data_IF_537089710753
#
_entry.id   IF_537089710753
#
_cell.length_a   1.000
_cell.length_b   1.000
_cell.length_c   1.000
_cell.angle_alpha   90.00
_cell.angle_beta   90.00
_cell.angle_gamma   90.00
#
_symmetry.space_group_name_H-M   'P 1'
#
loop_
_entity.id
_entity.type
_entity.pdbx_description
1 polymer ?
#
# COMPACT_ATOMS: atom_id res chain seq x y z
N UNK A 1 37.55 4.88 -42.19
CA UNK A 1 36.27 3.60 -41.19
C UNK A 1 36.75 4.58 -39.89
N UNK A 2 38.05 5.40 -39.54
CA UNK A 2 38.42 6.21 -38.40
C UNK A 2 37.27 6.73 -37.75
N UNK A 3 37.13 7.39 -38.57
CA UNK A 3 35.85 9.14 -38.18
C UNK A 3 34.81 8.48 -37.45
N UNK A 4 34.20 7.17 -37.70
CA UNK A 4 32.60 6.59 -37.61
C UNK A 4 33.21 6.16 -35.76
N UNK A 5 34.22 5.26 -35.75
CA UNK A 5 34.72 4.38 -34.72
C UNK A 5 34.70 5.93 -33.47
N UNK A 6 35.64 7.34 -34.18
CA UNK A 6 36.03 8.12 -32.91
C UNK A 6 34.36 8.75 -32.40
N UNK A 7 33.68 8.83 -33.25
CA UNK A 7 32.43 9.39 -33.08
C UNK A 7 31.47 8.69 -32.11
N UNK A 8 31.76 7.15 -32.44
CA UNK A 8 30.89 6.01 -31.27
C UNK A 8 31.65 5.95 -30.26
N UNK A 9 32.95 6.58 -29.99
CA UNK A 9 33.67 6.48 -28.91
C UNK A 9 33.17 7.70 -27.97
N UNK A 10 32.91 8.42 -28.43
CA UNK A 10 32.62 10.47 -28.08
C UNK A 10 31.17 9.91 -27.33
N UNK A 11 30.56 9.31 -28.15
CA UNK A 11 29.08 9.24 -28.12
C UNK A 11 28.60 8.09 -27.03
N UNK A 12 29.43 6.61 -26.43
CA UNK A 12 29.84 6.77 -25.10
C UNK A 12 30.21 7.03 -24.06
N UNK A 13 31.33 8.29 -23.94
CA UNK A 13 31.43 9.11 -22.96
C UNK A 13 30.92 9.71 -22.83
N UNK A 14 29.60 10.59 -23.59
CA UNK A 14 28.57 11.66 -23.57
C UNK A 14 27.83 10.65 -22.48
N UNK A 15 27.35 9.63 -23.01
CA UNK A 15 26.43 9.04 -22.43
C UNK A 15 26.51 8.58 -20.84
N UNK A 16 27.44 7.86 -20.74
CA UNK A 16 28.44 7.46 -19.85
C UNK A 16 28.49 8.69 -18.41
N UNK A 17 28.45 9.73 -19.00
CA UNK A 17 28.67 10.99 -18.03
C UNK A 17 26.99 11.70 -17.84
N UNK A 18 26.32 11.25 -18.74
CA UNK A 18 24.53 11.94 -18.93
C UNK A 18 23.95 10.78 -17.52
N UNK A 19 24.68 9.62 -17.33
CA UNK A 19 23.79 8.44 -16.51
C UNK A 19 24.43 8.79 -15.30
N UNK A 20 23.94 8.93 -13.96
CA UNK A 20 24.23 9.00 -12.80
C UNK A 20 25.30 7.37 -12.46
N UNK A 21 25.86 7.16 -11.86
CA UNK A 21 26.95 6.25 -11.57
C UNK A 21 26.23 5.19 -10.84
N UNK A 22 25.05 5.43 -10.24
CA UNK A 22 24.30 4.35 -9.34
C UNK A 22 23.31 3.39 -10.26
N UNK A 23 23.19 3.97 -11.31
CA UNK A 23 22.68 3.40 -12.68
C UNK A 23 23.50 3.11 -13.94
N UNK A 24 24.69 3.49 -13.17
CA UNK A 24 25.75 2.48 -14.21
C UNK A 24 26.07 0.84 -14.13
N UNK A 25 25.58 0.60 -13.31
CA UNK A 25 25.52 -0.84 -12.47
C UNK A 25 27.14 -1.51 -12.71
N UNK A 26 27.47 -2.29 -13.05
CA UNK A 26 28.44 -3.31 -13.60
C UNK A 26 28.66 -3.17 -15.40
N UNK A 27 28.42 -2.23 -16.11
CA UNK A 27 28.59 -1.78 -17.57
C UNK A 27 30.22 -2.30 -17.33
N UNK A 28 30.25 -3.12 -18.37
CA UNK A 28 31.69 -3.61 -18.85
C UNK A 28 32.20 -2.35 -19.57
N UNK A 29 33.47 -1.92 -19.57
CA UNK A 29 34.39 -1.39 -19.40
C UNK A 29 34.59 -1.36 -21.73
N UNK A 30 34.57 -3.02 -21.51
CA UNK A 30 35.04 -3.82 -22.92
C UNK A 30 33.78 -3.29 -24.04
N UNK A 31 32.91 -2.19 -24.00
CA UNK A 31 31.73 -2.30 -24.84
C UNK A 31 32.19 -0.88 -25.99
N UNK A 32 32.49 -1.15 -26.85
CA UNK A 32 33.35 -0.75 -28.43
C UNK A 32 32.39 0.20 -28.74
N UNK A 33 30.95 -0.21 -28.95
CA UNK A 33 29.89 0.60 -29.96
C UNK A 33 29.29 1.08 -29.21
N UNK A 34 28.75 2.42 -29.00
CA UNK A 34 27.44 3.07 -28.76
C UNK A 34 26.06 2.18 -29.00
N UNK A 35 25.91 1.26 -29.82
CA UNK A 35 24.57 0.20 -29.97
C UNK A 35 24.74 -0.71 -29.05
N UNK A 36 25.58 -0.86 -28.69
CA UNK A 36 26.09 -2.39 -27.79
C UNK A 36 25.53 -1.89 -26.66
N UNK A 37 25.87 -0.43 -26.11
CA UNK A 37 25.88 0.47 -25.11
C UNK A 37 24.84 0.65 -24.45
N UNK A 38 23.50 0.86 -25.56
CA UNK A 38 22.44 1.08 -25.59
C UNK A 38 21.49 -0.12 -25.32
N UNK A 39 22.03 -1.32 -25.81
CA UNK A 39 20.98 -2.29 -25.32
C UNK A 39 21.40 -3.04 -23.98
N UNK A 40 22.55 -2.62 -23.56
CA UNK A 40 23.28 -3.34 -22.68
C UNK A 40 21.93 -2.42 -21.65
N UNK A 41 22.23 -0.76 -21.45
CA UNK A 41 20.61 -0.26 -20.66
C UNK A 41 19.96 -1.07 -20.89
N UNK A 42 19.15 -0.88 -21.91
CA UNK A 42 17.66 -1.39 -22.60
C UNK A 42 17.35 -3.11 -21.51
N UNK A 43 18.52 -3.66 -21.73
CA UNK A 43 18.18 -4.82 -20.94
C UNK A 43 17.82 -4.82 -19.24
N UNK A 44 18.57 -3.86 -18.91
CA UNK A 44 18.47 -3.97 -17.42
C UNK A 44 17.43 -3.06 -17.04
N UNK A 45 17.07 -2.01 -17.93
CA UNK A 45 15.62 -1.70 -17.58
C UNK A 45 14.21 -2.22 -17.79
N UNK A 46 14.83 -3.76 -19.12
CA UNK A 46 13.35 -4.62 -19.18
C UNK A 46 13.45 -5.22 -17.61
N UNK A 47 14.33 -5.39 -17.17
CA UNK A 47 14.13 -6.32 -15.66
C UNK A 47 13.59 -5.94 -14.60
N UNK A 48 13.63 -4.74 -14.62
CA UNK A 48 13.11 -3.46 -13.40
C UNK A 48 11.84 -3.56 -13.87
N UNK A 49 11.27 -3.04 -15.50
CA UNK A 49 10.04 -3.41 -15.54
C UNK A 49 9.19 -4.06 -15.05
N UNK A 50 9.94 -5.51 -15.50
CA UNK A 50 9.32 -6.66 -14.84
C UNK A 50 8.80 -6.51 -13.17
N UNK A 51 10.02 -5.99 -12.52
CA UNK A 51 9.77 -6.17 -11.29
C UNK A 51 9.16 -4.89 -10.62
N UNK A 52 8.79 -4.12 -11.06
CA UNK A 52 7.93 -3.12 -11.12
C UNK A 52 6.59 -3.10 -11.41
N UNK A 53 6.19 -3.95 -11.83
CA UNK A 53 5.11 -4.73 -12.41
C UNK A 53 4.68 -5.74 -11.65
N UNK A 54 5.31 -6.50 -11.10
CA UNK A 54 5.29 -7.45 -10.05
C UNK A 54 4.87 -6.42 -8.41
N UNK A 55 5.68 -5.46 -8.15
CA UNK A 55 5.72 -4.89 -7.08
C UNK A 55 4.39 -3.98 -6.98
N UNK A 56 3.86 -3.49 -8.41
CA UNK A 56 2.56 -3.05 -8.61
C UNK A 56 1.31 -4.11 -8.18
N UNK A 57 1.50 -4.84 -9.01
CA UNK A 57 0.21 -5.98 -8.87
C UNK A 57 0.47 -6.43 -7.20
N UNK A 58 1.19 -6.79 -6.83
CA UNK A 58 1.50 -7.43 -5.62
C UNK A 58 0.93 -6.21 -4.53
N UNK A 59 1.24 -4.88 -4.71
CA UNK A 59 1.10 -3.58 -4.31
C UNK A 59 -0.84 -3.41 -4.21
N UNK A 60 -1.44 -4.09 -5.93
CA UNK A 60 -2.85 -3.99 -6.08
C UNK A 60 -3.57 -5.12 -5.50
N UNK A 61 -3.04 -6.23 -5.09
CA UNK A 61 -3.95 -7.63 -4.39
C UNK A 61 -3.63 -7.05 -3.13
N UNK A 62 -2.84 -6.57 -2.36
CA UNK A 62 -2.80 -6.50 -0.93
C UNK A 62 -3.42 -5.42 -0.28
N UNK A 63 -3.81 -4.52 -1.19
CA UNK A 63 -4.47 -2.92 -0.82
C UNK A 63 -5.53 -3.44 -0.42
N UNK A 64 -6.07 -2.95 0.80
CA UNK A 64 -7.30 -3.52 1.45
C UNK A 64 -7.77 -2.17 1.68
N UNK A 65 -9.06 -1.98 1.58
CA UNK A 65 -9.81 -0.59 2.64
C UNK A 65 -9.48 -0.54 3.91
N UNK A 66 -9.13 0.28 4.34
CA UNK A 66 -8.67 0.56 5.96
C UNK A 66 -9.82 1.51 6.56
N UNK A 67 -11.25 1.35 5.91
CA UNK A 67 -12.33 1.92 6.70
C UNK A 67 -12.11 3.35 7.28
N UNK A 68 -10.99 3.65 7.58
CA UNK A 68 -10.14 5.06 7.77
C UNK A 68 -10.34 6.78 6.57
N UNK A 69 -10.22 5.91 5.61
CA UNK A 69 -10.20 6.97 4.29
C UNK A 69 -11.76 6.76 3.58
N UNK A 70 -12.19 7.12 2.95
CA UNK A 70 -13.53 7.76 2.36
C UNK A 70 -12.96 6.50 0.74
N UNK A 71 -14.29 6.11 0.97
CA UNK A 71 -13.96 5.50 -0.35
C UNK A 71 -13.75 5.43 -2.05
N UNK A 72 -13.60 6.86 -1.90
CA UNK A 72 -13.34 7.71 -2.92
C UNK A 72 -11.82 7.63 -3.07
N UNK A 73 -11.09 7.89 -1.58
CA UNK A 73 -9.63 7.63 -2.05
C UNK A 73 -9.21 6.25 -2.01
N UNK A 74 -10.25 5.15 -1.44
CA UNK A 74 -9.34 4.11 -2.13
C UNK A 74 -9.62 3.56 -3.58
N UNK A 75 -10.53 3.78 -4.26
CA UNK A 75 -10.96 3.82 -5.69
C UNK A 75 -10.27 4.80 -6.50
N UNK A 76 -9.02 6.16 -5.90
CA UNK A 76 -8.61 7.05 -7.04
C UNK A 76 -7.08 6.01 -6.71
N UNK A 77 -6.27 5.91 -5.66
CA UNK A 77 -5.71 4.56 -5.30
C UNK A 77 -5.48 3.49 -6.22
N UNK A 78 -6.44 2.70 -6.15
CA UNK A 78 -6.74 1.61 -7.17
C UNK A 78 -6.40 1.92 -8.97
N UNK A 79 -7.07 3.14 -9.45
CA UNK A 79 -6.98 3.65 -10.12
C UNK A 79 -5.60 4.25 -10.90
N UNK A 80 -4.77 4.54 -10.07
CA UNK A 80 -3.70 5.29 -10.09
C UNK A 80 -2.68 4.19 -10.46
N UNK A 81 -2.92 3.19 -9.28
CA UNK A 81 -2.41 1.55 -9.41
C UNK A 81 -2.20 1.06 -11.13
N UNK A 82 -3.47 1.12 -11.38
CA UNK A 82 -3.92 0.31 -12.89
C UNK A 82 -3.76 1.04 -13.59
N UNK A 83 -3.63 2.51 -13.56
CA UNK A 83 -2.87 3.22 -14.67
C UNK A 83 -1.45 3.23 -14.72
N UNK A 84 -1.05 2.89 -13.75
CA UNK A 84 0.79 2.58 -14.06
C UNK A 84 0.60 1.34 -14.50
N UNK A 85 0.35 0.25 -14.16
CA UNK A 85 0.04 -0.82 -14.89
C UNK A 85 0.36 -0.67 -16.63
N UNK A 86 -0.95 -0.09 -16.72
CA UNK A 86 -1.16 0.47 -18.15
C UNK A 86 -0.07 1.13 -18.96
N UNK A 87 0.80 1.75 -18.23
CA UNK A 87 2.04 2.75 -18.50
C UNK A 87 3.16 1.59 -18.71
N UNK A 88 3.11 1.14 -17.99
CA UNK A 88 4.44 -0.02 -18.65
C UNK A 88 3.24 -1.43 -19.37
N UNK A 89 2.58 -1.32 -20.13
CA UNK A 89 2.27 -2.03 -21.18
C UNK A 89 1.24 -3.24 -20.59
N UNK A 90 1.30 -2.97 -19.24
CA UNK A 90 0.08 -4.30 -18.22
C UNK A 90 -0.73 -3.60 -18.32
N UNK A 91 -2.37 -3.98 -19.51
CA UNK A 91 -3.63 -4.04 -19.30
C UNK A 91 -4.42 -4.90 -18.58
N UNK A 92 -5.04 -3.92 -17.78
CA UNK A 92 -6.13 -5.37 -16.79
C UNK A 92 -7.36 -4.74 -17.30
N UNK A 93 -8.14 -5.94 -17.28
CA UNK A 93 -9.48 -5.12 -17.88
C UNK A 93 -10.58 -4.41 -16.68
N UNK A 94 -11.44 -3.83 -17.06
CA UNK A 94 -11.98 -3.29 -16.01
C UNK A 94 -13.06 -4.23 -15.13
N UNK A 95 -13.58 -5.35 -15.96
CA UNK A 95 -13.90 -6.92 -15.37
C UNK A 95 -12.64 -7.42 -14.11
N UNK A 96 -11.50 -7.20 -14.70
CA UNK A 96 -10.43 -7.87 -13.62
C UNK A 96 -10.76 -6.64 -12.21
N UNK A 97 -10.26 -5.81 -12.80
CA UNK A 97 -10.67 -4.23 -11.71
C UNK A 97 -11.84 -4.72 -10.53
N UNK A 98 -13.22 -4.96 -11.17
CA UNK A 98 -14.17 -5.07 -10.55
C UNK A 98 -14.05 -6.22 -9.89
N UNK A 99 -13.71 -7.31 -10.45
CA UNK A 99 -13.52 -8.63 -9.81
C UNK A 99 -12.56 -8.94 -8.22
N UNK A 100 -11.51 -8.40 -8.63
CA UNK A 100 -10.17 -7.74 -7.31
C UNK A 100 -10.61 -6.59 -5.91
N UNK A 101 -11.55 -6.00 -6.76
CA UNK A 101 -12.55 -4.80 -5.98
C UNK A 101 -13.60 -5.27 -5.19
N UNK A 102 -14.29 -5.90 -5.39
CA UNK A 102 -15.98 -6.17 -4.50
C UNK A 102 -15.54 -7.18 -3.41
N UNK A 103 -14.64 -7.87 -3.56
CA UNK A 103 -14.27 -9.03 -2.53
C UNK A 103 -13.48 -8.10 -0.98
N UNK A 104 -11.90 -7.13 -1.89
CA UNK A 104 -12.03 -6.56 -0.79
C UNK A 104 -12.47 -5.28 0.00
N UNK A 105 -13.71 -4.67 -0.56
CA UNK A 105 -14.59 -3.92 0.02
C UNK A 105 -15.41 -4.45 0.82
N UNK A 106 -16.20 -5.39 0.50
CA UNK A 106 -17.22 -6.31 1.23
C UNK A 106 -16.27 -7.05 2.74
N UNK A 107 -15.36 -7.44 2.88
CA UNK A 107 -14.76 -8.09 3.75
C UNK A 107 -14.64 -7.05 5.05
N UNK A 108 -13.91 -5.88 4.13
CA UNK A 108 -13.13 -5.27 5.03
C UNK A 108 -14.38 -4.31 5.94
N UNK A 109 -16.03 -4.06 4.60
CA UNK A 109 -16.91 -3.61 5.39
C UNK A 109 -17.42 -4.30 6.66
N UNK A 110 -17.69 -5.70 6.42
CA UNK A 110 -18.04 -6.83 7.23
C UNK A 110 -16.97 -6.55 8.73
N UNK A 111 -16.06 -6.83 8.65
CA UNK A 111 -14.98 -6.46 9.74
C UNK A 111 -15.46 -4.87 10.67
N UNK A 112 -15.89 -4.15 9.96
CA UNK A 112 -16.06 -3.00 10.65
C UNK A 112 -17.45 -2.91 11.29
N UNK A 113 -17.99 -3.74 10.62
CA UNK A 113 -19.11 -3.76 11.46
C UNK A 113 -18.95 -4.62 12.42
N UNK A 114 -18.51 -5.66 12.35
CA UNK A 114 -18.32 -6.64 13.53
C UNK A 114 -17.19 -5.40 15.06
N UNK A 115 -16.13 -5.03 14.17
CA UNK A 115 -15.71 -4.05 15.21
C UNK A 115 -16.59 -3.33 16.14
N UNK A 116 -17.26 -2.76 15.64
CA UNK A 116 -18.73 -1.61 15.70
C UNK A 116 -19.56 -2.63 17.13
N UNK A 117 -19.80 -3.85 16.82
CA UNK A 117 -20.77 -4.54 17.23
C UNK A 117 -19.82 -5.01 18.98
N UNK A 118 -18.73 -5.27 18.62
CA UNK A 118 -17.97 -5.70 19.69
C UNK A 118 -17.65 -4.89 20.48
N UNK A 119 -17.33 -3.52 19.64
CA UNK A 119 -16.69 -1.98 20.84
C UNK A 119 -18.05 -1.57 21.71
N UNK A 120 -19.46 -2.07 21.12
CA UNK A 120 -21.01 -1.72 21.99
C UNK A 120 -20.77 -2.15 22.64
N UNK A 121 -20.82 -3.83 22.41
CA UNK A 121 -20.86 -4.79 23.78
C UNK A 121 -19.93 -4.49 25.06
N UNK A 122 -18.55 -4.17 24.56
CA UNK A 122 -17.53 -3.74 25.52
C UNK A 122 -17.81 -3.17 26.86
N UNK A 123 -18.51 -1.38 25.99
CA UNK A 123 -19.07 -0.15 26.46
C UNK A 123 -20.54 -0.55 27.52
N UNK A 124 -20.79 -1.38 26.84
CA UNK A 124 -22.23 -1.80 27.66
C UNK A 124 -22.18 -2.51 28.97
N UNK A 125 -21.37 -3.80 28.87
CA UNK A 125 -20.73 -4.21 29.94
C UNK A 125 -19.82 -3.51 31.00
N UNK A 126 -19.17 -2.65 30.61
CA UNK A 126 -18.02 -1.63 31.41
C UNK A 126 -19.44 -0.61 32.33
N UNK A 127 -20.37 -0.38 31.94
CA UNK A 127 -21.61 0.57 32.05
C UNK A 127 -22.46 -0.43 33.04
N UNK A 128 -22.32 -1.83 33.05
CA UNK A 128 -23.22 -2.59 33.77
C UNK A 128 -22.53 -2.94 35.18
N UNK A 129 -21.25 -3.30 34.85
CA UNK A 129 -19.95 -3.29 36.14
C UNK A 129 -19.89 -1.78 36.94
N UNK A 130 -19.97 -0.71 36.15
CA UNK A 130 -19.99 0.71 37.13
C UNK A 130 -21.54 0.90 37.88
N UNK A 131 -22.36 0.16 37.22
CA UNK A 131 -23.96 0.58 38.45
C UNK A 131 -24.04 -0.52 38.74
N UNK A 132 -23.55 -1.88 39.05
CA UNK A 132 -23.29 -2.71 40.58
C UNK A 132 -22.05 -1.84 41.53
N UNK A 133 -21.34 -1.01 40.95
CA UNK A 133 -20.68 -0.48 42.18
C UNK A 133 -21.18 0.81 42.95
N UNK A 134 -22.10 1.30 42.40
CA UNK A 134 -22.98 2.77 43.09
C UNK A 134 -24.15 1.80 44.08
N UNK A 135 -24.96 0.91 43.91
CA UNK A 135 -26.11 0.72 44.40
C UNK A 135 -25.51 0.10 45.86
N UNK A 136 -24.22 -0.38 46.06
CA UNK A 136 -23.65 -0.58 47.13
C UNK A 136 -23.32 0.51 48.61
N UNK A 137 -23.32 1.33 48.33
CA UNK A 137 -23.53 2.66 48.97
C UNK A 137 -24.70 3.53 49.92
N UNK A 138 -25.84 2.79 49.52
CA UNK A 138 -26.77 3.24 50.64
C UNK A 138 -27.91 2.52 50.87
N UNK A 139 -26.80 1.76 51.99
CA UNK A 139 -27.37 1.03 52.86
C UNK A 139 -26.84 1.11 54.65
N UNK A 140 -26.46 2.38 54.87
CA UNK A 140 -26.06 2.34 56.55
C UNK A 140 -26.78 3.46 56.73
N UNK A 141 -27.88 3.20 56.86
CA UNK A 141 -29.10 4.37 58.29
C UNK A 141 -29.05 3.39 59.50
N UNK A 142 -28.13 3.89 60.78
CA UNK A 142 -28.41 3.71 61.61
C UNK A 142 -29.92 3.23 62.25
N UNK A 143 -30.21 2.08 63.02
CA UNK A 143 -31.26 1.92 63.71
C UNK A 143 -31.07 3.08 65.08
N UNK A 144 -31.93 3.98 65.45
CA UNK A 144 -32.24 4.34 66.26
C UNK A 144 -32.81 3.38 68.04
N UNK A 145 -32.35 3.48 69.02
CA UNK A 145 -32.78 3.01 70.00
C UNK A 145 -33.74 3.86 70.93
N UNK A 146 -35.12 3.25 71.49
CA UNK A 146 -35.53 4.37 72.05
C UNK A 146 -35.47 3.99 73.63
N UNK A 147 -35.23 5.66 74.27
CA UNK A 147 -35.30 5.64 75.42
C UNK A 147 -36.74 5.82 76.24
N UNK A 148 -36.64 4.79 77.00
CA UNK A 148 -37.78 5.23 78.55
C UNK A 148 -37.65 5.85 79.40
N UNK A 149 -38.35 6.97 79.98
CA UNK A 149 -38.27 7.71 80.89
C UNK A 149 -37.90 7.10 82.70
#
# INVERSE_FOLDING_TARGET
MERWEKSNLMCIRIMKRAIPEAFRGTMSDQITTAKEFLANIEKRFVNNEKTEIGMLLTSLISMKYKGKSNVREYILEMSHLASKLKALKLELSEDLLVHLLIPQYVQEEERLKQDRIESAHLASAFKDKGRKRKNTKEATGLPELPIPK
#
